data_IF_694149884308
#
_entry.id   IF_694149884308
#
_cell.length_a   1.000
_cell.length_b   1.000
_cell.length_c   1.000
_cell.angle_alpha   90.00
_cell.angle_beta   90.00
_cell.angle_gamma   90.00
#
_symmetry.space_group_name_H-M   'P 1'
#
loop_
_entity.id
_entity.type
_entity.pdbx_description
1 polymer ?
#
# COMPACT_ATOMS: atom_id res chain seq x y z
N UNK A 1 18.21 -11.53 -13.37
CA UNK A 1 17.69 -9.96 -14.28
C UNK A 1 16.66 -9.99 -13.07
N UNK A 2 16.47 -9.00 -12.29
CA UNK A 2 14.98 -9.14 -11.21
C UNK A 2 14.83 -7.39 -12.38
N UNK A 3 14.07 -7.05 -13.54
CA UNK A 3 13.52 -6.21 -13.79
C UNK A 3 12.78 -5.11 -13.06
N UNK A 4 13.46 -3.57 -12.67
CA UNK A 4 13.01 -2.73 -11.80
C UNK A 4 11.50 -2.62 -11.94
N UNK A 5 10.95 -3.30 -12.77
CA UNK A 5 9.24 -2.94 -12.84
C UNK A 5 8.28 -3.67 -12.13
N UNK A 6 8.68 -4.98 -11.50
CA UNK A 6 8.14 -5.56 -10.55
C UNK A 6 7.47 -5.24 -9.44
N UNK A 7 7.76 -4.56 -9.23
CA UNK A 7 7.27 -4.08 -7.76
C UNK A 7 5.63 -4.36 -7.24
N UNK A 8 5.45 -4.89 -6.03
CA UNK A 8 3.85 -5.61 -6.05
C UNK A 8 3.18 -4.22 -5.83
N UNK A 9 2.00 -4.36 -6.73
CA UNK A 9 0.78 -3.14 -6.48
C UNK A 9 -0.08 -3.60 -6.14
N UNK A 10 -0.61 -2.68 -4.93
CA UNK A 10 -1.79 -3.48 -3.98
C UNK A 10 -2.75 -2.44 -4.37
N UNK A 11 -4.17 -2.36 -4.32
CA UNK A 11 -5.30 -1.40 -4.08
C UNK A 11 -5.34 -0.97 -2.97
N UNK A 12 -5.75 0.23 -2.93
CA UNK A 12 -6.18 1.05 -1.56
C UNK A 12 -7.72 0.99 -1.15
N UNK A 13 -7.83 -0.41 -0.13
CA UNK A 13 -9.12 0.05 0.48
C UNK A 13 -9.80 1.14 0.53
N UNK A 14 -9.50 1.75 1.12
CA UNK A 14 -10.07 3.46 1.30
C UNK A 14 -10.17 4.26 0.32
N UNK A 15 -9.12 4.32 -0.77
CA UNK A 15 -9.28 5.04 -2.08
C UNK A 15 -9.87 4.46 -3.22
N UNK A 16 -9.63 3.21 -3.49
CA UNK A 16 -9.36 2.63 -4.58
C UNK A 16 -8.46 2.85 -5.35
N UNK A 17 -7.52 3.66 -5.20
CA UNK A 17 -6.05 3.79 -5.75
C UNK A 17 -5.31 2.58 -5.89
N UNK A 18 -4.32 2.49 -7.36
CA UNK A 18 -3.50 1.26 -6.68
C UNK A 18 -1.82 2.27 -6.20
N UNK A 19 -1.39 1.29 -5.34
CA UNK A 19 -0.29 1.92 -4.64
C UNK A 19 0.51 1.18 -4.66
N UNK A 20 2.40 1.25 -5.10
CA UNK A 20 3.22 0.51 -5.13
C UNK A 20 3.97 0.44 -4.03
N UNK A 21 4.69 -0.78 -3.74
CA UNK A 21 5.41 -1.31 -2.41
C UNK A 21 6.24 0.00 -2.28
N UNK A 22 6.77 0.28 -1.38
CA UNK A 22 7.88 1.52 -0.49
C UNK A 22 8.48 0.41 0.35
N UNK A 23 9.96 0.85 0.37
CA UNK A 23 11.04 0.33 1.10
C UNK A 23 10.24 0.17 2.57
N UNK A 24 9.49 1.51 3.07
CA UNK A 24 8.73 1.29 4.79
C UNK A 24 8.44 0.62 4.93
N UNK A 25 7.62 -0.21 4.16
CA UNK A 25 6.43 -1.40 4.14
C UNK A 25 7.32 -2.67 3.61
N UNK A 26 8.81 -2.98 3.86
CA UNK A 26 9.39 -4.13 4.02
C UNK A 26 8.84 -5.34 4.85
N UNK A 27 8.24 -5.10 5.89
CA UNK A 27 8.27 -5.93 6.92
C UNK A 27 6.85 -5.93 7.38
N UNK A 28 5.71 -5.27 6.66
CA UNK A 28 4.13 -4.98 6.73
C UNK A 28 3.49 -4.83 5.23
N UNK A 29 4.35 -5.58 4.19
CA UNK A 29 3.50 -5.00 3.19
C UNK A 29 2.25 -5.78 3.06
N UNK A 30 2.61 -7.29 4.08
CA UNK A 30 1.11 -7.94 3.85
C UNK A 30 0.30 -7.73 4.21
N UNK A 31 0.03 -6.60 5.58
CA UNK A 31 -0.88 -6.29 6.20
C UNK A 31 -1.17 -4.69 5.96
N UNK A 32 -0.44 -3.71 5.10
CA UNK A 32 -0.88 -2.85 4.38
C UNK A 32 -1.81 -2.89 3.13
N UNK A 33 -2.89 -2.22 3.44
CA UNK A 33 -4.35 -1.82 2.54
C UNK A 33 -4.51 -0.56 2.12
N UNK A 34 -3.56 0.16 2.62
CA UNK A 34 -3.97 1.68 2.48
C UNK A 34 -2.46 2.30 2.04
N UNK A 35 -3.14 3.29 0.97
CA UNK A 35 -2.18 4.00 -0.11
C UNK A 35 -0.93 5.14 0.86
N UNK A 36 -1.78 5.34 2.12
CA UNK A 36 -1.18 6.46 2.67
C UNK A 36 -1.74 6.34 4.40
N UNK A 37 -1.27 6.97 5.26
CA UNK A 37 -1.36 7.06 6.51
C UNK A 37 -3.04 8.01 6.91
N UNK A 38 -3.33 8.36 5.99
CA UNK A 38 -4.36 9.38 5.46
C UNK A 38 -5.72 8.51 5.54
N UNK A 39 -5.34 7.62 4.64
CA UNK A 39 -6.18 6.32 4.47
C UNK A 39 -6.32 5.72 5.64
N UNK A 40 -5.54 5.12 5.27
CA UNK A 40 -5.97 4.12 7.32
C UNK A 40 -6.08 5.12 8.69
N UNK A 41 -6.03 6.20 9.17
CA UNK A 41 -6.85 7.05 9.69
C UNK A 41 -8.06 7.32 9.32
N UNK A 42 -8.31 7.66 8.14
CA UNK A 42 -10.13 7.85 7.82
C UNK A 42 -10.74 6.49 7.45
N UNK A 43 -9.57 4.97 7.36
CA UNK A 43 -10.58 3.85 7.94
C UNK A 43 -10.77 3.59 9.37
N UNK A 44 -10.20 3.86 10.03
CA UNK A 44 -10.54 3.18 11.29
C UNK A 44 -11.50 4.15 12.11
N UNK A 45 -12.06 5.69 11.44
CA UNK A 45 -12.93 6.66 12.08
C UNK A 45 -14.41 6.30 11.44
N UNK A 46 -14.95 5.51 10.26
CA UNK A 46 -15.80 4.97 9.84
C UNK A 46 -16.19 3.62 10.62
#
# INVERSE_FOLDING_TARGET
MVRKGELPTKICAQCGRPFTWRKKWERVWDEVRYCSDRCRSEAKKA
#
